data_IF_071357294483
#
_entry.id   IF_071357294483
#
_cell.length_a   1.000
_cell.length_b   1.000
_cell.length_c   1.000
_cell.angle_alpha   90.00
_cell.angle_beta   90.00
_cell.angle_gamma   90.00
#
_symmetry.space_group_name_H-M   'P 1'
#
loop_
_entity.id
_entity.type
_entity.pdbx_description
1 polymer ?
#
# COMPACT_ATOMS: atom_id res chain seq x y z
N UNK A 1 6.32 -6.02 -16.60
CA UNK A 1 5.85 -4.82 -16.98
C UNK A 1 7.04 -3.99 -15.94
N UNK A 2 7.72 -3.04 -17.18
CA UNK A 2 8.25 -2.25 -16.86
C UNK A 2 7.52 -0.95 -15.62
N UNK A 3 7.31 -1.28 -14.69
CA UNK A 3 6.68 -0.54 -13.64
C UNK A 3 6.95 1.06 -14.07
N UNK A 4 5.94 1.88 -14.15
CA UNK A 4 5.74 3.12 -14.30
C UNK A 4 6.28 4.00 -13.38
N UNK A 5 6.86 4.72 -12.64
CA UNK A 5 7.34 4.96 -11.36
C UNK A 5 5.74 6.08 -11.18
N UNK A 6 5.60 5.54 -9.48
CA UNK A 6 4.26 6.53 -9.59
C UNK A 6 4.51 7.70 -9.28
N UNK A 7 4.12 9.06 -9.12
CA UNK A 7 4.58 10.03 -9.25
C UNK A 7 3.95 10.71 -7.94
N UNK A 8 5.25 10.60 -7.09
CA UNK A 8 5.20 11.27 -5.88
C UNK A 8 5.88 12.56 -4.99
N UNK A 9 4.74 13.52 -5.40
CA UNK A 9 5.30 14.88 -4.40
C UNK A 9 6.71 14.98 -3.40
N UNK A 10 7.63 15.37 -3.34
CA UNK A 10 8.34 15.21 -2.91
C UNK A 10 7.88 15.52 -1.12
N UNK A 11 7.09 16.29 -1.05
CA UNK A 11 6.34 16.56 0.31
C UNK A 11 5.80 15.16 0.82
N UNK A 12 5.03 14.75 0.31
CA UNK A 12 4.33 13.39 0.51
C UNK A 12 5.14 12.23 0.64
N UNK A 13 6.02 12.41 0.11
CA UNK A 13 7.17 10.92 0.68
C UNK A 13 7.34 10.68 1.71
N UNK A 14 7.18 9.11 2.42
CA UNK A 14 7.55 9.14 3.41
C UNK A 14 8.54 7.82 3.23
N UNK A 15 9.55 8.42 4.07
CA UNK A 15 10.98 7.93 3.78
C UNK A 15 11.00 7.09 5.27
N UNK A 16 10.88 7.10 6.13
CA UNK A 16 11.26 6.82 7.72
C UNK A 16 10.14 5.34 7.47
N UNK A 17 11.35 3.83 8.00
CA UNK A 17 10.67 3.17 7.95
C UNK A 17 9.86 2.48 9.49
N UNK A 18 9.79 3.96 10.32
CA UNK A 18 9.40 3.56 11.44
C UNK A 18 7.93 4.09 11.55
N UNK A 19 7.54 4.99 10.38
CA UNK A 19 6.41 5.48 10.15
C UNK A 19 5.67 4.54 9.13
N UNK A 20 6.30 3.95 8.48
CA UNK A 20 5.95 3.06 7.45
C UNK A 20 5.62 1.49 8.25
N UNK A 21 6.24 1.00 9.00
CA UNK A 21 5.61 0.04 9.87
C UNK A 21 4.54 0.28 11.08
N UNK A 22 4.53 1.05 11.42
CA UNK A 22 3.31 1.92 12.53
C UNK A 22 2.21 2.05 11.39
N UNK A 23 2.28 2.37 10.03
CA UNK A 23 1.19 2.51 8.82
C UNK A 23 0.34 0.94 8.67
N UNK A 24 1.71 -0.23 8.50
CA UNK A 24 1.08 -1.08 8.34
C UNK A 24 0.23 -1.83 9.54
N UNK A 25 1.55 -1.47 10.73
CA UNK A 25 0.23 -2.65 11.71
C UNK A 25 -1.22 -1.39 12.03
N UNK A 26 -0.82 -0.35 11.57
CA UNK A 26 -2.72 0.10 11.92
C UNK A 26 -3.58 0.27 10.72
N UNK A 27 -3.18 -0.24 9.63
CA UNK A 27 -3.92 -0.90 8.09
C UNK A 27 -3.60 -1.34 7.11
N UNK A 28 -3.59 -3.03 8.03
CA UNK A 28 -3.05 -4.51 8.33
C UNK A 28 -4.27 -4.78 7.16
N UNK A 29 -5.56 -4.38 6.96
CA UNK A 29 -5.96 -5.33 5.68
C UNK A 29 -5.66 -4.35 4.37
N UNK A 30 -5.11 -5.81 3.76
CA UNK A 30 -4.45 -4.89 2.56
C UNK A 30 -5.00 -5.61 1.24
N UNK A 31 -4.60 -5.42 -0.09
CA UNK A 31 -4.63 -6.38 -1.33
C UNK A 31 -3.25 -6.60 -1.72
N UNK A 32 -3.47 -7.70 -2.30
CA UNK A 32 -1.68 -8.22 -2.80
C UNK A 32 -2.64 -8.46 -4.32
N UNK A 33 -1.63 -8.15 -4.99
CA UNK A 33 -1.44 -8.42 -6.80
C UNK A 33 -0.54 -8.63 -7.28
N UNK A 34 -0.75 -9.60 -8.00
CA UNK A 34 -0.36 -10.70 -8.67
C UNK A 34 0.59 -10.24 -9.67
N UNK A 35 1.36 -10.64 -10.32
CA UNK A 35 2.11 -10.21 -11.99
C UNK A 35 0.84 -10.35 -12.98
N UNK A 36 -0.04 -11.12 -12.41
CA UNK A 36 -1.33 -11.92 -13.46
C UNK A 36 -2.36 -10.72 -13.38
N UNK A 37 -1.97 -9.80 -12.53
CA UNK A 37 -3.24 -8.85 -12.27
C UNK A 37 -4.78 -9.01 -11.38
N UNK A 38 -4.32 -10.44 -11.01
CA UNK A 38 -5.21 -10.90 -9.70
C UNK A 38 -4.97 -10.44 -8.13
N UNK A 39 -6.11 -9.81 -8.08
CA UNK A 39 -6.01 -9.50 -6.52
C UNK A 39 -6.54 -9.90 -5.54
N UNK A 40 -5.96 -9.89 -4.23
CA UNK A 40 -6.73 -10.75 -3.25
C UNK A 40 -7.10 -10.09 -2.12
N UNK A 41 -7.83 -9.69 -1.63
CA UNK A 41 -8.07 -9.02 -0.17
C UNK A 41 -7.37 -9.99 1.26
N UNK A 42 -6.68 -9.31 1.72
CA UNK A 42 -6.38 -10.53 3.13
C UNK A 42 -5.95 -9.38 4.60
N UNK A 43 -5.57 -9.76 5.45
CA UNK A 43 -4.99 -9.11 6.39
C UNK A 43 -3.06 -9.50 6.46
N UNK A 44 -2.44 -8.89 6.90
CA UNK A 44 -1.26 -9.08 7.03
C UNK A 44 -0.67 -8.58 8.04
N UNK A 45 0.41 -9.67 8.67
CA UNK A 45 1.67 -8.84 10.09
C UNK A 45 2.51 -9.01 9.43
N UNK A 46 3.16 -7.37 9.95
CA UNK A 46 4.54 -7.43 10.09
C UNK A 46 5.51 -7.60 10.84
N UNK A 47 6.81 -8.20 10.62
CA UNK A 47 7.49 -8.78 11.24
C UNK A 47 8.77 -7.63 11.23
N UNK A 48 8.67 -6.97 11.72
CA UNK A 48 10.32 -5.51 11.80
C UNK A 48 11.63 -5.95 11.96
N UNK A 49 11.72 -7.58 12.51
CA UNK A 49 12.60 -7.85 12.85
C UNK A 49 13.30 -8.96 11.80
N UNK A 50 12.78 -8.76 10.73
CA UNK A 50 12.99 -10.12 9.37
C UNK A 50 13.27 -8.94 8.44
N UNK A 51 14.39 -9.63 7.74
CA UNK A 51 14.66 -8.48 6.47
C UNK A 51 15.04 -7.04 6.94
N UNK A 52 15.73 -6.72 5.79
CA UNK A 52 16.23 -4.72 5.49
C UNK A 52 15.20 -3.97 6.28
N UNK A 53 13.53 -4.76 5.86
CA UNK A 53 13.08 -3.48 5.83
C UNK A 53 11.56 -3.75 6.28
N UNK A 54 11.76 -5.15 7.20
CA UNK A 54 10.70 -6.15 7.47
C UNK A 54 9.74 -6.99 6.72
N UNK A 55 9.35 -7.97 7.21
CA UNK A 55 8.62 -9.46 6.46
C UNK A 55 7.26 -9.15 6.85
N UNK A 56 6.30 -9.12 6.00
CA UNK A 56 4.87 -8.92 5.67
C UNK A 56 4.81 -10.36 5.66
N UNK A 57 3.67 -11.24 6.65
CA UNK A 57 2.96 -12.34 6.61
C UNK A 57 1.52 -12.26 6.32
N UNK A 58 0.79 -13.29 5.57
CA UNK A 58 -0.12 -13.40 5.15
C UNK A 58 -0.48 -14.61 5.16
N UNK A 59 -1.95 -14.81 5.20
CA UNK A 59 -2.72 -16.34 5.28
C UNK A 59 -3.81 -16.27 3.88
N UNK A 60 -3.71 -17.65 3.10
CA UNK A 60 -4.84 -17.62 2.23
C UNK A 60 -5.26 -18.79 2.38
N UNK A 61 -6.31 -19.23 1.77
CA UNK A 61 -7.12 -20.54 1.92
C UNK A 61 -6.11 -21.19 1.28
N UNK A 62 -5.89 -22.57 1.52
CA UNK A 62 -5.69 -23.36 0.75
C UNK A 62 -6.50 -23.84 -0.79
N UNK A 63 -7.34 -23.94 -0.38
CA UNK A 63 -8.38 -23.45 -1.70
C UNK A 63 -8.31 -22.76 -2.98
N UNK A 64 -7.55 -21.25 -2.47
CA UNK A 64 -6.89 -20.21 -3.05
C UNK A 64 -5.71 -20.94 -4.34
N UNK A 65 -6.21 -21.34 -5.37
CA UNK A 65 -5.61 -21.71 -6.21
C UNK A 65 -4.59 -20.64 -6.87
N UNK A 66 -4.26 -19.47 -6.42
CA UNK A 66 -3.42 -18.56 -6.66
C UNK A 66 -2.12 -18.77 -6.51
N UNK A 67 -2.57 -19.65 -5.12
CA UNK A 67 -1.12 -19.70 -4.13
C UNK A 67 0.21 -20.48 -4.83
N UNK A 68 -0.31 -21.48 -5.42
CA UNK A 68 0.31 -22.49 -5.81
C UNK A 68 1.57 -21.92 -7.10
N UNK A 69 1.55 -21.21 -7.57
CA UNK A 69 2.42 -20.70 -8.62
C UNK A 69 3.17 -19.46 -8.32
N UNK A 70 2.84 -19.16 -6.91
CA UNK A 70 3.64 -17.51 -7.00
C UNK A 70 5.05 -17.55 -5.72
N UNK A 71 5.30 -18.76 -5.30
CA UNK A 71 6.37 -19.23 -4.64
C UNK A 71 7.89 -18.51 -5.31
N UNK A 72 8.36 -17.29 -4.87
CA UNK A 72 9.55 -16.39 -5.31
C UNK A 72 9.16 -15.51 -6.69
N UNK A 73 7.95 -15.31 -6.62
CA UNK A 73 7.15 -14.43 -7.92
C UNK A 73 7.16 -12.88 -6.72
N UNK A 74 7.42 -11.50 -7.88
CA UNK A 74 6.99 -10.03 -7.21
C UNK A 74 5.63 -10.50 -6.61
N UNK A 75 5.00 -9.85 -5.80
CA UNK A 75 4.29 -9.17 -5.53
C UNK A 75 3.58 -7.93 -5.46
N UNK A 76 2.63 -6.89 -5.43
CA UNK A 76 2.61 -5.70 -4.99
C UNK A 76 0.96 -5.90 -3.46
N UNK A 77 2.00 -5.09 -2.73
CA UNK A 77 0.69 -5.24 -1.16
C UNK A 77 0.58 -3.94 -1.39
N UNK A 78 -1.13 -3.28 -1.72
CA UNK A 78 -1.54 -2.12 -1.21
C UNK A 78 -2.53 -2.19 0.01
N UNK A 79 -1.52 -1.36 0.94
CA UNK A 79 -2.54 -0.67 2.11
C UNK A 79 -2.89 0.70 2.28
N UNK A 80 -3.96 0.69 2.35
CA UNK A 80 -5.00 1.57 2.35
C UNK A 80 -5.68 2.59 3.95
N UNK A 81 -5.05 3.77 3.85
CA UNK A 81 -5.29 4.26 5.02
C UNK A 81 -6.52 5.46 5.07
N UNK A 82 -6.97 5.72 6.16
CA UNK A 82 -8.02 6.93 5.96
C UNK A 82 -7.97 7.99 4.82
N UNK A 83 -8.63 8.50 4.10
CA UNK A 83 -9.23 8.48 2.61
C UNK A 83 -10.24 9.70 2.45
N UNK A 84 -10.30 10.83 2.36
CA UNK A 84 -11.81 11.83 2.15
C UNK A 84 -11.39 12.86 0.73
N UNK A 85 -12.25 13.69 0.32
CA UNK A 85 -12.68 14.50 -0.47
C UNK A 85 -11.86 15.56 0.02
N UNK A 86 -11.31 16.98 -0.30
CA UNK A 86 -11.22 17.89 0.15
C UNK A 86 -11.94 18.72 -0.97
N UNK A 87 -12.89 19.92 -0.23
CA UNK A 87 -13.45 20.54 -1.11
C UNK A 87 -12.28 21.81 -1.74
N UNK A 88 -12.42 22.80 -2.74
CA UNK A 88 -11.59 23.72 -2.91
C UNK A 88 -12.30 25.16 -2.35
N UNK A 89 -14.06 24.43 -2.29
CA UNK A 89 -14.31 26.16 -1.38
C UNK A 89 -14.07 26.24 0.25
N UNK A 90 -13.38 24.94 0.34
CA UNK A 90 -13.00 25.14 2.12
C UNK A 90 -12.08 26.10 2.56
N UNK A 91 -11.19 26.29 1.27
CA UNK A 91 -9.81 27.35 1.25
C UNK A 91 -10.52 28.78 1.41
N UNK A 92 -9.88 29.45 2.24
CA UNK A 92 -10.01 31.21 1.85
C UNK A 92 -9.56 31.88 0.81
N UNK A 93 -8.43 31.25 -0.04
CA UNK A 93 -7.87 32.05 -0.90
C UNK A 93 -8.12 30.85 -2.54
N UNK A 94 -7.97 31.82 -3.35
CA UNK A 94 -8.21 30.89 -5.00
C UNK A 94 -7.05 31.40 -5.52
N UNK A 95 -6.82 30.75 -6.89
CA UNK A 95 -7.35 29.58 -6.87
C UNK A 95 -6.55 28.13 -6.50
N UNK A 96 -7.66 27.30 -5.86
CA UNK A 96 -8.13 26.14 -4.73
C UNK A 96 -7.88 25.18 -5.60
N UNK A 97 -7.35 24.42 -5.99
CA UNK A 97 -7.17 22.65 -6.58
C UNK A 97 -8.04 21.38 -5.49
N UNK A 98 -9.14 20.64 -7.01
CA UNK A 98 -9.84 19.60 -6.01
C UNK A 98 -8.64 18.82 -5.86
N UNK A 99 -8.45 18.04 -4.41
CA UNK A 99 -7.45 16.78 -4.47
C UNK A 99 -8.55 15.91 -3.33
N UNK A 100 -8.13 14.32 -3.29
CA UNK A 100 -8.34 13.39 -2.92
C UNK A 100 -7.09 13.19 -1.55
N UNK A 101 -7.22 13.44 -0.36
CA UNK A 101 -6.25 12.96 0.84
C UNK A 101 -6.27 11.54 0.71
N UNK A 102 -4.93 10.69 0.50
CA UNK A 102 -4.75 9.14 0.52
C UNK A 102 -3.31 8.88 0.56
N UNK A 103 -3.22 8.34 1.47
CA UNK A 103 -1.94 7.48 2.03
C UNK A 103 -1.99 6.22 1.17
N UNK A 104 -1.16 6.06 0.60
CA UNK A 104 -0.30 5.01 -0.35
C UNK A 104 1.07 4.61 -0.04
N UNK A 105 1.17 3.22 -0.16
CA UNK A 105 2.59 3.14 0.22
C UNK A 105 2.93 2.15 -1.00
N UNK A 106 4.12 1.95 -1.64
CA UNK A 106 4.73 1.40 -2.79
C UNK A 106 6.12 1.26 -2.06
N UNK A 107 6.43 0.01 -1.69
CA UNK A 107 8.06 -0.35 -2.16
C UNK A 107 8.04 -1.63 -2.14
#
# INVERSE_FOLDING_TARGET
MKGGIMHIPEMMKMESNELIHQFIEEFSFGTLITEQLEANHLPFVLKKSEGDLGTLYGHFSRANRLLVKQDGCNVMVILEGPHSYISPTWYASFPAGTTLLYIFMER
#
